data_IF_866179517897
#
_entry.id   IF_866179517897
#
_cell.length_a   1.000
_cell.length_b   1.000
_cell.length_c   1.000
_cell.angle_alpha   90.00
_cell.angle_beta   90.00
_cell.angle_gamma   90.00
#
_symmetry.space_group_name_H-M   'P 1'
#
loop_
_entity.id
_entity.type
_entity.pdbx_description
1 polymer ?
#
# COMPACT_ATOMS: atom_id res chain seq x y z
N UNK A 1 -28.40 7.26 -27.08
CA UNK A 1 -26.78 7.47 -27.30
C UNK A 1 -26.39 7.44 -26.28
N UNK A 2 -26.25 6.64 -25.18
CA UNK A 2 -25.84 6.75 -23.92
C UNK A 2 -24.49 7.79 -23.26
N UNK A 3 -24.46 9.14 -23.17
CA UNK A 3 -24.07 9.87 -22.39
C UNK A 3 -23.51 9.29 -20.35
N UNK A 4 -23.99 7.83 -20.52
CA UNK A 4 -23.77 7.84 -19.02
C UNK A 4 -23.02 6.44 -18.67
N UNK A 5 -21.72 6.08 -19.46
CA UNK A 5 -21.27 5.05 -19.16
C UNK A 5 -19.80 4.86 -19.24
N UNK A 6 -18.86 5.68 -19.27
CA UNK A 6 -17.41 5.83 -19.74
C UNK A 6 -16.79 6.63 -18.54
N UNK A 7 -16.75 6.80 -18.04
CA UNK A 7 -16.31 7.96 -16.60
C UNK A 7 -15.85 6.49 -15.92
N UNK A 8 -15.00 5.56 -16.63
CA UNK A 8 -13.82 4.65 -15.90
C UNK A 8 -12.85 5.66 -15.51
N UNK A 9 -13.43 5.91 -13.84
CA UNK A 9 -12.22 6.46 -12.85
C UNK A 9 -11.29 5.72 -13.28
N UNK A 10 -10.17 6.15 -13.86
CA UNK A 10 -8.83 5.67 -14.14
C UNK A 10 -8.11 5.76 -12.75
N UNK A 11 -8.50 4.50 -11.75
CA UNK A 11 -7.41 4.55 -10.33
C UNK A 11 -6.33 4.76 -11.07
N UNK A 12 -5.88 6.47 -10.51
CA UNK A 12 -4.57 6.93 -10.38
C UNK A 12 -3.71 6.60 -9.22
N UNK A 13 -2.55 6.01 -9.49
CA UNK A 13 -1.55 5.50 -8.34
C UNK A 13 -2.24 6.10 -6.46
N UNK A 14 -2.66 7.25 -6.93
CA UNK A 14 -3.17 7.81 -5.55
C UNK A 14 -4.26 6.93 -4.88
N UNK A 15 -5.54 6.34 -6.05
CA UNK A 15 -6.47 5.68 -5.37
C UNK A 15 -5.89 4.53 -4.57
N UNK A 16 -5.19 3.50 -5.39
CA UNK A 16 -4.50 2.75 -5.31
C UNK A 16 -3.79 2.88 -3.34
N UNK A 17 -2.82 3.64 -3.55
CA UNK A 17 -2.03 3.90 -2.30
C UNK A 17 -3.20 4.46 -0.84
N UNK A 18 -4.39 4.91 -1.23
CA UNK A 18 -5.28 5.02 -0.05
C UNK A 18 -5.75 3.44 0.33
N UNK A 19 -5.92 2.57 -0.26
CA UNK A 19 -6.28 1.58 -0.08
C UNK A 19 -4.98 0.45 0.91
N UNK A 20 -4.13 1.09 0.56
CA UNK A 20 -2.57 0.30 1.21
C UNK A 20 -2.55 0.04 2.82
N UNK A 21 -2.79 1.14 3.29
CA UNK A 21 -2.96 1.71 4.44
C UNK A 21 -3.89 0.60 5.47
N UNK A 22 -5.08 0.25 5.06
CA UNK A 22 -5.84 -0.31 5.16
C UNK A 22 -5.68 -2.30 5.61
N UNK A 23 -4.76 -2.02 4.71
CA UNK A 23 -4.50 -3.57 4.17
C UNK A 23 -3.04 -4.02 5.47
N UNK A 24 -2.08 -3.07 5.02
CA UNK A 24 -1.23 -3.58 6.39
C UNK A 24 -1.68 -3.38 7.67
N UNK A 25 -2.59 -2.32 8.01
CA UNK A 25 -2.87 -2.72 9.22
C UNK A 25 -3.98 -3.93 9.42
N UNK A 26 -4.83 -4.42 8.79
CA UNK A 26 -5.75 -6.06 8.66
C UNK A 26 -4.27 -7.17 9.28
N UNK A 27 -3.41 -6.80 7.62
CA UNK A 27 -2.45 -7.70 7.82
C UNK A 27 -1.64 -8.00 9.32
N UNK A 28 -1.05 -6.72 10.34
CA UNK A 28 -0.23 -6.83 11.25
C UNK A 28 -1.12 -7.09 12.11
N UNK A 29 -2.74 -6.80 12.47
CA UNK A 29 -3.90 -7.00 13.47
C UNK A 29 -3.78 -8.08 13.45
N UNK A 30 -4.37 -9.45 12.10
CA UNK A 30 -4.41 -10.61 12.49
C UNK A 30 -2.75 -11.06 12.57
N UNK A 31 -1.86 -11.25 12.06
CA UNK A 31 -0.72 -11.66 12.73
C UNK A 31 -0.61 -11.70 13.89
N UNK A 32 -0.53 -10.59 14.66
CA UNK A 32 -0.35 -10.24 16.01
C UNK A 32 -1.49 -11.01 17.04
N UNK A 33 -2.76 -11.36 16.41
CA UNK A 33 -3.49 -12.21 17.39
C UNK A 33 -3.47 -14.02 16.60
N UNK A 34 -2.42 -13.94 15.96
CA UNK A 34 -2.01 -15.28 15.45
C UNK A 34 -2.96 -15.94 14.25
N UNK A 35 -3.91 -15.38 13.63
CA UNK A 35 -4.62 -15.11 12.54
C UNK A 35 -4.06 -15.32 11.36
N UNK A 36 -3.29 -16.07 10.40
CA UNK A 36 -2.07 -16.08 10.27
C UNK A 36 -2.71 -16.61 8.34
N UNK A 37 -3.85 -17.13 8.51
CA UNK A 37 -4.54 -17.00 6.98
C UNK A 37 -5.00 -15.16 6.83
N UNK A 38 -5.72 -14.92 7.65
CA UNK A 38 -6.50 -13.61 7.62
C UNK A 38 -5.35 -12.62 7.09
N UNK A 39 -4.31 -12.69 8.20
CA UNK A 39 -3.06 -12.09 7.55
C UNK A 39 -2.66 -12.35 6.02
N UNK A 40 -1.70 -13.54 5.53
CA UNK A 40 -1.79 -13.71 4.59
C UNK A 40 -3.33 -13.31 3.61
N UNK A 41 -4.09 -13.11 3.40
CA UNK A 41 -5.32 -12.92 2.69
C UNK A 41 -5.23 -10.76 2.71
N UNK A 42 -4.81 -10.38 3.82
CA UNK A 42 -4.23 -9.08 3.46
C UNK A 42 -3.18 -8.78 2.81
N UNK A 43 -1.66 -9.26 3.48
CA UNK A 43 -0.92 -9.55 2.44
C UNK A 43 -0.85 -9.70 1.20
N UNK A 44 -1.95 -10.38 0.46
CA UNK A 44 -1.88 -10.55 -0.89
C UNK A 44 -2.94 -9.21 -1.69
N UNK A 45 -3.73 -8.87 -0.52
CA UNK A 45 -4.30 -7.43 -0.87
C UNK A 45 -3.32 -6.30 -1.31
N UNK A 46 -2.60 -6.42 0.09
CA UNK A 46 -1.56 -5.33 -0.18
C UNK A 46 -0.69 -5.12 -0.90
N UNK A 47 0.13 -6.40 -1.32
CA UNK A 47 1.07 -6.58 -3.04
C UNK A 47 0.31 -6.52 -3.89
N UNK A 48 -1.17 -6.46 -4.26
CA UNK A 48 -2.04 -6.08 -5.54
C UNK A 48 -2.20 -4.63 -5.54
N UNK A 49 -1.82 -4.23 -4.34
CA UNK A 49 -1.98 -2.57 -4.44
C UNK A 49 -0.59 -1.94 -4.99
N UNK A 50 0.42 -2.26 -4.16
CA UNK A 50 1.70 -1.76 -5.09
C UNK A 50 1.83 -2.49 -6.12
N UNK A 51 1.97 -3.75 -6.44
CA UNK A 51 1.72 -4.10 -7.88
C UNK A 51 1.25 -3.26 -8.57
N UNK A 52 -0.25 -2.44 -8.60
CA UNK A 52 -1.18 -1.60 -9.34
C UNK A 52 -0.49 -0.41 -9.42
N UNK A 53 0.32 0.23 -8.10
CA UNK A 53 0.82 1.30 -8.30
C UNK A 53 2.55 1.74 -8.87
N UNK A 54 3.27 0.19 -9.27
CA UNK A 54 4.00 0.03 -9.64
C UNK A 54 4.13 -0.44 -11.29
N UNK A 55 3.13 -0.15 -11.33
CA UNK A 55 2.66 -0.53 -13.14
C UNK A 55 2.28 0.77 -13.71
N UNK A 56 2.01 1.20 -12.79
CA UNK A 56 1.64 2.97 -13.11
C UNK A 56 2.46 4.04 -13.91
N UNK A 57 2.17 4.49 -15.23
CA UNK A 57 3.52 5.33 -15.76
C UNK A 57 3.34 6.34 -14.97
N UNK A 58 2.84 6.83 -13.83
CA UNK A 58 2.81 8.50 -13.16
C UNK A 58 4.21 8.26 -12.09
N UNK A 59 4.91 6.90 -11.85
CA UNK A 59 5.73 7.13 -10.90
C UNK A 59 7.05 6.85 -11.69
N UNK A 60 7.84 7.76 -11.33
CA UNK A 60 9.54 8.43 -11.56
C UNK A 60 10.23 7.44 -10.74
N UNK A 61 11.19 7.34 -11.34
CA UNK A 61 12.23 6.04 -11.42
C UNK A 61 12.72 6.03 -9.50
N UNK A 62 12.78 7.01 -9.11
CA UNK A 62 13.28 6.73 -7.18
C UNK A 62 11.81 6.34 -6.68
N UNK A 63 10.54 6.63 -7.23
CA UNK A 63 9.34 6.24 -6.43
C UNK A 63 9.46 4.73 -6.67
N UNK A 64 9.75 4.34 -8.07
CA UNK A 64 9.79 2.81 -8.08
C UNK A 64 10.49 1.85 -7.68
N UNK A 65 11.83 2.17 -7.12
CA UNK A 65 12.32 2.04 -5.85
C UNK A 65 11.54 1.96 -4.71
N UNK A 66 11.14 2.89 -4.09
CA UNK A 66 10.54 3.04 -2.64
C UNK A 66 9.31 1.51 -2.64
N UNK A 67 9.05 1.91 -4.01
CA UNK A 67 7.59 1.07 -4.24
C UNK A 67 8.09 -0.33 -3.75
N UNK A 68 8.96 -1.20 -4.74
CA UNK A 68 9.64 -2.45 -5.26
C UNK A 68 9.87 -2.67 -3.17
N UNK A 69 10.78 -1.75 -2.96
CA UNK A 69 11.68 -1.90 -1.40
C UNK A 69 10.00 -2.40 -0.28
N UNK A 70 8.72 -1.54 -0.41
CA UNK A 70 7.62 -1.62 -0.19
C UNK A 70 7.03 -3.28 -0.04
N UNK A 71 6.81 -3.66 -1.47
CA UNK A 71 6.72 -4.93 -1.68
C UNK A 71 7.42 -5.70 -0.86
N UNK A 72 9.07 -5.73 -1.21
CA UNK A 72 9.35 -6.84 0.04
C UNK A 72 9.19 -7.14 1.38
N UNK A 73 9.11 -5.33 1.53
CA UNK A 73 8.53 -5.44 3.12
C UNK A 73 7.44 -6.21 3.38
N UNK A 74 6.33 -6.06 2.53
CA UNK A 74 4.93 -6.58 2.61
C UNK A 74 5.31 -8.24 2.68
N UNK A 75 5.89 -8.68 1.56
CA UNK A 75 6.33 -10.14 1.12
C UNK A 75 6.60 -10.62 2.34
N UNK A 76 7.54 -10.17 3.12
CA UNK A 76 8.34 -11.19 4.76
C UNK A 76 7.70 -10.27 5.41
N UNK A 77 6.50 -9.84 5.63
CA UNK A 77 5.78 -9.33 7.10
C UNK A 77 6.45 -9.77 8.40
N UNK A 78 5.96 -10.81 8.27
CA UNK A 78 5.95 -11.59 9.42
C UNK A 78 7.65 -12.09 10.22
N UNK A 79 8.62 -11.34 9.21
CA UNK A 79 9.65 -11.93 9.70
C UNK A 79 11.16 -9.96 10.15
N UNK A 80 9.66 -9.54 10.14
CA UNK A 80 9.86 -7.64 9.96
C UNK A 80 10.10 -7.55 11.67
N UNK A 81 11.24 -6.98 11.95
CA UNK A 81 11.48 -6.39 13.41
C UNK A 81 10.37 -5.30 13.68
N UNK A 82 10.34 -4.61 15.02
CA UNK A 82 8.97 -3.57 15.25
C UNK A 82 9.81 -2.45 14.75
N UNK A 83 11.28 -2.22 13.82
CA UNK A 83 11.43 -1.05 13.19
C UNK A 83 11.34 -0.76 11.84
N UNK A 84 11.08 -2.02 10.97
CA UNK A 84 10.86 -2.24 9.59
C UNK A 84 9.10 -2.06 9.61
N UNK A 85 8.76 -2.95 10.80
CA UNK A 85 7.12 -2.80 10.84
C UNK A 85 6.82 -1.51 10.78
N UNK A 86 7.45 -0.62 12.11
CA UNK A 86 7.04 0.70 11.85
C UNK A 86 7.11 2.02 10.33
N UNK A 87 8.26 1.24 9.55
CA UNK A 87 8.59 1.97 8.83
C UNK A 87 7.28 1.42 7.11
N UNK A 88 7.15 0.15 7.27
CA UNK A 88 5.97 0.04 6.81
C UNK A 88 4.45 0.50 7.06
N UNK A 89 3.98 0.33 8.28
CA UNK A 89 3.12 0.87 8.54
C UNK A 89 3.04 2.90 8.11
N UNK A 90 4.01 2.81 8.26
CA UNK A 90 4.18 4.68 7.78
C UNK A 90 3.96 4.82 6.12
N UNK A 91 4.40 4.09 5.52
CA UNK A 91 4.18 3.66 3.94
C UNK A 91 2.29 3.45 3.43
N UNK A 92 1.63 2.83 4.51
CA UNK A 92 0.31 2.85 5.18
C UNK A 92 -0.57 4.61 5.63
N UNK A 93 0.22 5.34 6.10
CA UNK A 93 0.09 6.36 6.50
C UNK A 93 -0.64 7.20 5.07
N UNK A 94 -1.58 8.01 5.60
CA UNK A 94 -2.65 8.73 4.48
C UNK A 94 -1.46 9.39 3.99
N UNK A 95 -1.39 9.91 2.73
CA UNK A 95 -0.39 10.31 1.76
C UNK A 95 -0.20 12.19 2.30
N UNK A 96 -1.70 12.29 3.09
CA UNK A 96 -1.97 13.74 2.93
C UNK A 96 -1.33 13.81 4.83
N UNK A 97 -1.20 13.44 5.42
CA UNK A 97 0.07 13.04 6.56
C UNK A 97 1.35 13.36 6.52
N UNK A 98 2.02 12.45 4.98
CA UNK A 98 3.06 12.85 4.74
C UNK A 98 3.89 13.99 4.03
N UNK A 99 2.70 14.63 3.55
CA UNK A 99 3.18 15.63 2.60
C UNK A 99 2.27 16.92 3.31
N UNK A 100 1.62 17.02 3.91
CA UNK A 100 1.12 18.38 4.92
C UNK A 100 2.05 18.90 5.67
N UNK A 101 3.16 18.10 6.26
CA UNK A 101 4.07 18.55 6.96
C UNK A 101 5.07 18.24 6.46
N UNK A 102 5.91 18.81 5.34
CA UNK A 102 6.58 19.59 4.76
C UNK A 102 6.22 20.94 3.87
N UNK A 103 5.28 21.31 4.40
CA UNK A 103 4.41 22.72 3.95
C UNK A 103 3.90 23.74 4.66
N UNK A 104 4.45 23.19 6.42
CA UNK A 104 4.01 23.53 7.74
C UNK A 104 5.14 23.95 8.58
#
# INVERSE_FOLDING_TARGET
MDYFLNAMIKKNSLFYMANLSPEIGRMFRAHDSGKKEIADQARNRALKVVDSVLTSNEIKPAGREEWSATRNLIAGYDLLDAFARKILESFGRPFSIKFMNQFG
#
